data_IF_084323394681
#
_entry.id   IF_084323394681
#
_cell.length_a   1.000
_cell.length_b   1.000
_cell.length_c   1.000
_cell.angle_alpha   90.00
_cell.angle_beta   90.00
_cell.angle_gamma   90.00
#
_symmetry.space_group_name_H-M   'P 1'
#
loop_
_entity.id
_entity.type
_entity.pdbx_description
1 polymer ?
#
# COMPACT_ATOMS: atom_id res chain seq x y z
N UNK A 1 3.44 -17.66 3.05
CA UNK A 1 3.76 -17.19 4.20
C UNK A 1 2.73 -17.33 5.44
N UNK A 2 1.62 -17.16 5.00
CA UNK A 2 0.82 -17.10 6.41
C UNK A 2 0.52 -18.97 7.00
N UNK A 3 1.34 -19.51 5.45
CA UNK A 3 0.81 -21.21 6.47
C UNK A 3 1.61 -21.54 7.44
N UNK A 4 2.73 -20.69 8.06
CA UNK A 4 4.02 -21.35 8.43
C UNK A 4 3.84 -19.84 9.57
N UNK A 5 3.22 -19.25 9.68
CA UNK A 5 2.88 -18.30 10.83
C UNK A 5 2.08 -18.45 11.80
N UNK A 6 1.88 -18.17 13.14
CA UNK A 6 0.86 -17.82 13.97
C UNK A 6 -0.29 -18.34 13.48
N UNK A 7 -0.71 -18.92 13.49
CA UNK A 7 -2.69 -18.83 13.00
C UNK A 7 -3.66 -18.62 14.71
N UNK A 8 -4.50 -17.71 14.14
CA UNK A 8 -5.01 -16.92 14.78
C UNK A 8 -5.79 -17.71 16.24
N UNK A 9 -6.26 -19.17 15.25
CA UNK A 9 -7.03 -19.88 16.57
C UNK A 9 -6.21 -20.21 17.54
N UNK A 10 -4.97 -20.52 17.19
CA UNK A 10 -3.84 -20.63 18.22
C UNK A 10 -3.16 -19.50 18.81
N UNK A 11 -3.30 -18.07 18.18
CA UNK A 11 -3.06 -17.29 18.80
C UNK A 11 -4.26 -16.77 20.04
N UNK A 12 -5.27 -16.92 19.96
CA UNK A 12 -6.78 -16.81 20.91
C UNK A 12 -6.21 -17.02 22.27
N UNK A 13 -6.21 -18.44 22.40
CA UNK A 13 -5.63 -19.11 23.60
C UNK A 13 -4.07 -18.91 24.60
N UNK A 14 -3.54 -18.00 23.40
CA UNK A 14 -2.10 -18.01 24.11
C UNK A 14 -2.12 -16.17 24.80
N UNK A 15 -3.17 -15.58 23.88
CA UNK A 15 -3.51 -14.31 24.74
C UNK A 15 -3.93 -14.38 25.59
N UNK A 16 -5.44 -14.85 25.76
CA UNK A 16 -6.07 -14.91 26.80
C UNK A 16 -5.28 -15.38 28.35
N UNK A 17 -4.29 -16.10 28.11
CA UNK A 17 -3.21 -16.43 28.99
C UNK A 17 -2.37 -15.49 29.51
N UNK A 18 -1.68 -14.69 28.50
CA UNK A 18 -0.83 -13.65 28.90
C UNK A 18 -1.86 -12.80 29.18
N UNK A 19 -2.95 -11.91 28.91
CA UNK A 19 -4.25 -11.46 29.59
C UNK A 19 -4.31 -11.78 30.93
N UNK A 20 -4.13 -13.14 31.74
CA UNK A 20 -4.76 -13.64 32.69
C UNK A 20 -3.59 -13.67 33.45
N UNK A 21 -2.33 -13.53 33.25
CA UNK A 21 -0.84 -13.25 33.70
C UNK A 21 -0.68 -11.92 33.92
N UNK A 22 -1.39 -11.03 33.04
CA UNK A 22 -1.15 -9.23 33.35
C UNK A 22 -2.12 -9.17 34.02
N UNK A 23 -3.17 -9.89 34.33
CA UNK A 23 -4.18 -9.12 35.32
C UNK A 23 -3.79 -9.94 36.84
N UNK A 24 -3.01 -10.96 37.44
CA UNK A 24 -2.71 -11.44 37.93
C UNK A 24 -1.78 -10.30 38.61
N UNK A 25 -0.73 -10.08 37.84
CA UNK A 25 0.48 -9.37 38.63
C UNK A 25 0.01 -7.95 38.22
N UNK A 26 -1.23 -7.24 38.46
CA UNK A 26 -1.72 -5.48 38.10
C UNK A 26 -0.91 -5.18 37.00
N UNK A 27 -1.02 -5.82 36.25
CA UNK A 27 -0.13 -5.15 34.79
C UNK A 27 -1.29 -4.92 33.78
N UNK A 28 -1.15 -4.49 32.41
CA UNK A 28 -1.51 -4.30 31.23
C UNK A 28 -1.10 -4.62 30.62
N UNK A 29 -1.41 -5.95 29.56
CA UNK A 29 -0.91 -6.54 28.28
C UNK A 29 -1.84 -6.55 27.73
N UNK A 30 -0.89 -5.95 26.35
CA UNK A 30 -1.24 -5.37 25.43
C UNK A 30 -0.61 -5.99 23.92
N UNK A 31 -0.57 -5.55 22.56
CA UNK A 31 -0.30 -5.98 21.42
C UNK A 31 0.04 -4.82 20.40
N UNK A 32 1.20 -5.24 20.19
CA UNK A 32 1.49 -3.91 18.68
C UNK A 32 1.05 -5.09 17.32
N UNK A 33 0.35 -3.93 16.56
CA UNK A 33 0.00 -4.06 15.55
C UNK A 33 0.96 -2.65 14.48
N UNK A 34 1.21 -3.06 13.46
CA UNK A 34 2.15 -4.53 13.09
C UNK A 34 3.41 -4.30 12.76
N UNK A 35 4.55 -5.05 12.17
CA UNK A 35 5.83 -5.10 11.63
C UNK A 35 5.74 -4.95 10.45
N UNK A 36 6.96 -4.79 9.99
CA UNK A 36 6.87 -4.86 8.10
C UNK A 36 6.41 -6.81 7.98
N UNK A 37 6.07 -6.85 6.60
CA UNK A 37 5.65 -8.26 6.39
C UNK A 37 6.90 -8.98 5.43
N UNK A 38 7.62 -9.74 5.32
CA UNK A 38 8.37 -11.03 4.76
C UNK A 38 7.32 -11.14 3.67
N UNK A 39 7.62 -10.61 2.20
CA UNK A 39 7.29 -11.19 0.69
C UNK A 39 8.08 -12.06 -0.20
N UNK A 40 7.65 -12.69 -0.82
CA UNK A 40 8.79 -13.80 -1.75
C UNK A 40 9.29 -12.96 -2.43
N UNK A 41 10.67 -12.99 -3.03
CA UNK A 41 11.41 -12.23 -4.53
C UNK A 41 10.94 -13.28 -5.58
N UNK A 42 9.85 -12.91 -6.12
CA UNK A 42 9.92 -13.84 -7.80
C UNK A 42 10.65 -13.54 -8.97
N UNK A 43 10.93 -12.14 -8.74
CA UNK A 43 11.94 -12.24 -10.10
C UNK A 43 13.11 -11.35 -9.92
N UNK A 44 13.99 -11.86 -9.20
CA UNK A 44 15.10 -11.51 -8.19
C UNK A 44 15.33 -9.55 -8.22
N UNK A 45 14.27 -9.56 -7.82
CA UNK A 45 14.56 -7.91 -7.54
C UNK A 45 15.61 -7.64 -6.87
N UNK A 46 15.69 -8.25 -5.75
CA UNK A 46 16.55 -7.99 -4.56
C UNK A 46 17.21 -9.50 -4.14
N UNK A 47 18.82 -9.37 -4.02
CA UNK A 47 19.56 -10.96 -3.55
C UNK A 47 18.81 -10.81 -2.80
N UNK A 48 18.35 -12.58 -2.73
CA UNK A 48 17.94 -13.61 -1.54
C UNK A 48 16.38 -13.50 -2.02
N UNK A 49 15.95 -14.24 -1.00
CA UNK A 49 14.47 -14.81 -1.07
C UNK A 49 12.90 -14.43 -0.78
N UNK A 50 13.59 -13.32 0.24
CA UNK A 50 12.64 -12.30 0.66
C UNK A 50 13.09 -10.96 0.76
N UNK A 51 11.86 -10.47 0.89
CA UNK A 51 11.81 -8.56 0.87
C UNK A 51 11.05 -8.58 2.00
N UNK A 52 10.71 -6.92 2.40
CA UNK A 52 9.72 -6.79 3.46
C UNK A 52 8.80 -5.56 3.31
N UNK A 53 7.70 -5.87 3.05
CA UNK A 53 6.40 -4.90 2.97
C UNK A 53 6.37 -4.22 3.96
N UNK A 54 6.18 -2.82 3.43
CA UNK A 54 5.88 -1.53 4.95
C UNK A 54 5.06 -0.58 4.53
N UNK A 55 5.11 0.51 5.12
CA UNK A 55 4.25 1.77 4.88
C UNK A 55 2.54 1.15 4.22
N UNK A 56 2.01 1.61 4.01
CA UNK A 56 0.45 2.12 3.68
C UNK A 56 0.26 0.97 3.23
N UNK A 57 0.78 -0.15 2.71
CA UNK A 57 0.52 -1.08 1.59
C UNK A 57 0.04 -2.68 3.64
N UNK A 58 0.50 -1.84 4.37
CA UNK A 58 -0.20 -2.74 5.63
C UNK A 58 -1.52 -2.63 6.45
N UNK A 59 -1.96 -1.34 5.78
CA UNK A 59 -2.95 -0.76 7.01
C UNK A 59 -3.73 -1.98 6.52
N UNK A 60 -4.37 -2.86 5.40
CA UNK A 60 -5.41 -3.40 5.21
C UNK A 60 -5.83 -4.47 6.01
N UNK A 61 -4.14 -4.96 6.07
CA UNK A 61 -3.55 -6.41 7.11
C UNK A 61 -3.81 -5.94 8.40
N UNK A 62 -3.25 -5.09 8.79
CA UNK A 62 -3.25 -4.43 10.17
C UNK A 62 -4.28 -4.23 11.15
N UNK A 63 -5.55 -3.65 10.17
CA UNK A 63 -6.88 -2.99 10.49
C UNK A 63 -7.60 -4.39 10.66
N UNK A 64 -7.71 -5.09 10.15
CA UNK A 64 -8.15 -6.79 9.70
C UNK A 64 -8.20 -7.62 10.90
N UNK A 65 -6.68 -7.10 11.37
CA UNK A 65 -6.26 -8.66 12.61
C UNK A 65 -6.52 -7.29 13.49
N UNK A 66 -6.56 -6.01 13.68
CA UNK A 66 -7.31 -5.23 14.80
C UNK A 66 -8.57 -5.77 14.88
N UNK A 67 -9.41 -5.92 13.47
CA UNK A 67 -10.93 -6.17 13.94
C UNK A 67 -11.55 -7.59 14.08
N UNK A 68 -10.26 -8.30 13.99
CA UNK A 68 -10.60 -9.87 14.43
C UNK A 68 -9.85 -9.89 16.21
N UNK A 69 -8.63 -9.16 16.57
CA UNK A 69 -8.62 -9.25 17.97
C UNK A 69 -9.73 -8.21 18.74
N UNK A 70 -10.13 -7.26 18.38
CA UNK A 70 -11.08 -6.42 18.77
C UNK A 70 -12.38 -7.05 18.87
N UNK A 71 -12.88 -7.82 18.14
CA UNK A 71 -14.14 -9.00 18.42
C UNK A 71 -13.79 -10.36 19.11
N UNK A 72 -12.87 -10.34 19.25
CA UNK A 72 -12.86 -11.70 20.62
C UNK A 72 -12.26 -10.93 22.06
N UNK A 73 -11.46 -9.98 22.41
CA UNK A 73 -10.99 -9.38 23.49
C UNK A 73 -11.60 -8.31 24.00
N UNK A 74 -12.52 -7.45 23.20
CA UNK A 74 -12.71 -6.45 23.34
C UNK A 74 -11.54 -5.07 23.89
N UNK A 75 -11.99 -4.68 25.24
CA UNK A 75 -11.21 -3.71 25.74
C UNK A 75 -9.99 -4.62 26.67
N UNK A 76 -10.21 -5.67 26.77
CA UNK A 76 -9.29 -6.27 27.41
C UNK A 76 -7.56 -6.72 26.90
N UNK A 77 -7.63 -6.34 25.70
CA UNK A 77 -6.42 -6.69 24.55
C UNK A 77 -6.54 -4.65 24.00
N UNK A 78 -5.87 -4.15 24.75
CA UNK A 78 -5.04 -2.69 24.03
C UNK A 78 -4.60 -3.34 22.96
N UNK A 79 -4.44 -2.46 21.85
CA UNK A 79 -3.46 -2.15 20.81
C UNK A 79 -2.75 -0.81 20.67
N UNK A 80 -1.51 -1.05 20.10
CA UNK A 80 -0.83 -0.29 19.88
C UNK A 80 -0.38 -0.12 18.05
N UNK A 81 -0.51 0.69 17.20
CA UNK A 81 -0.65 0.72 15.67
C UNK A 81 1.29 0.78 15.83
N UNK A 82 0.94 0.45 13.99
CA UNK A 82 2.49 0.56 13.41
C UNK A 82 2.29 0.05 11.60
N UNK A 83 2.23 0.76 10.77
CA UNK A 83 2.12 0.04 9.23
C UNK A 83 1.22 1.02 8.68
N UNK A 84 1.31 2.40 8.24
CA UNK A 84 0.87 3.10 7.21
C UNK A 84 -0.08 3.62 7.79
N UNK A 85 0.55 4.49 8.72
CA UNK A 85 -0.74 5.36 9.43
C UNK A 85 0.06 7.20 8.92
N UNK A 86 -0.91 7.55 8.38
CA UNK A 86 -0.21 9.01 7.49
C UNK A 86 -1.80 10.10 7.83
N UNK A 87 -1.64 11.04 7.43
CA UNK A 87 -2.41 12.22 7.70
C UNK A 87 -4.05 11.97 7.69
N UNK A 88 -4.59 11.03 6.48
CA UNK A 88 -5.51 11.05 6.05
C UNK A 88 -6.55 9.74 7.36
N UNK A 89 -5.66 9.15 7.74
CA UNK A 89 -5.91 8.11 8.38
C UNK A 89 -5.66 7.73 9.67
N UNK A 90 -4.66 8.81 10.14
CA UNK A 90 -4.51 8.48 11.65
C UNK A 90 -5.59 9.21 12.78
N UNK A 91 -6.02 10.15 12.32
CA UNK A 91 -7.18 10.26 13.32
C UNK A 91 -8.30 8.96 13.79
N UNK A 92 -8.55 8.37 12.28
CA UNK A 92 -9.36 7.33 12.34
C UNK A 92 -9.40 6.12 13.59
N UNK A 93 -7.52 6.03 13.06
CA UNK A 93 -7.00 5.08 14.09
C UNK A 93 -7.39 5.57 15.62
N UNK A 94 -6.80 6.47 15.88
CA UNK A 94 -7.03 6.90 17.34
C UNK A 94 -8.38 6.99 17.70
N UNK A 95 -9.24 7.17 16.85
CA UNK A 95 -10.72 7.61 17.37
C UNK A 95 -11.38 5.80 17.76
N UNK A 96 -10.29 4.83 17.52
CA UNK A 96 -10.89 3.37 17.20
C UNK A 96 -10.08 2.36 18.76
N UNK A 97 -9.23 3.84 19.56
CA UNK A 97 -9.30 3.25 20.63
C UNK A 97 -7.15 2.42 20.65
N UNK A 98 -7.06 2.28 19.24
CA UNK A 98 -5.40 2.00 18.88
C UNK A 98 -4.46 3.04 19.21
N UNK A 99 -3.65 2.80 20.12
CA UNK A 99 -2.34 3.52 20.70
C UNK A 99 -1.72 3.23 21.22
N UNK A 100 -0.33 3.36 21.56
CA UNK A 100 -0.02 4.36 20.61
C UNK A 100 0.12 4.17 19.27
N UNK A 101 0.50 5.41 18.50
CA UNK A 101 0.63 5.04 16.58
C UNK A 101 1.85 5.37 16.99
N UNK A 102 2.56 4.65 15.86
CA UNK A 102 4.08 4.73 15.32
C UNK A 102 4.16 4.80 14.22
N UNK A 103 5.04 5.78 13.32
CA UNK A 103 5.28 5.88 11.98
C UNK A 103 6.57 6.05 11.63
N UNK A 104 7.09 5.66 10.80
CA UNK A 104 8.17 5.50 9.90
C UNK A 104 8.63 6.02 8.63
N UNK A 105 7.73 4.96 7.83
CA UNK A 105 7.88 4.99 6.27
C UNK A 105 7.50 6.30 5.82
N UNK A 106 6.76 7.36 6.31
CA UNK A 106 6.11 8.25 6.28
C UNK A 106 7.30 9.73 6.53
N UNK A 107 7.91 9.27 7.37
CA UNK A 107 9.35 10.12 7.35
C UNK A 107 10.32 9.90 6.47
N UNK A 108 10.13 8.89 5.98
CA UNK A 108 10.91 8.61 4.80
C UNK A 108 10.89 9.51 3.53
N UNK A 109 9.91 10.36 3.25
CA UNK A 109 8.93 11.03 2.21
C UNK A 109 9.90 12.45 2.28
N UNK A 110 9.62 13.37 1.08
CA UNK A 110 10.22 14.72 0.70
C UNK A 110 9.74 15.84 2.23
N UNK A 111 8.86 15.81 2.93
CA UNK A 111 8.64 16.35 3.94
C UNK A 111 9.47 16.16 5.44
N UNK A 112 9.88 14.98 5.18
CA UNK A 112 10.25 14.31 6.74
C UNK A 112 10.29 14.50 8.37
N UNK A 113 10.78 14.78 9.29
CA UNK A 113 10.14 15.22 10.20
C UNK A 113 9.09 16.23 10.06
N UNK A 114 8.99 17.28 9.11
CA UNK A 114 7.75 17.94 9.47
C UNK A 114 6.34 17.55 9.01
N UNK A 115 6.31 16.26 8.78
CA UNK A 115 5.27 15.74 8.78
C UNK A 115 4.52 15.48 10.16
N UNK A 116 5.79 14.78 10.82
CA UNK A 116 5.29 14.54 12.73
C UNK A 116 4.03 15.92 12.98
N UNK A 117 4.40 17.17 13.01
CA UNK A 117 3.46 18.26 13.11
C UNK A 117 1.62 18.15 12.33
N UNK A 118 1.89 17.75 11.07
CA UNK A 118 0.31 17.74 10.62
C UNK A 118 -0.28 16.38 10.88
N UNK A 119 0.72 15.52 11.27
CA UNK A 119 -0.20 14.48 12.31
C UNK A 119 -0.57 14.62 13.43
N UNK A 120 0.33 15.28 14.39
CA UNK A 120 -0.16 15.72 15.38
C UNK A 120 -1.60 16.80 15.41
N UNK A 121 -1.41 17.64 14.71
CA UNK A 121 -2.57 18.33 14.16
C UNK A 121 -3.77 17.60 13.80
N UNK A 122 -3.85 16.22 13.45
CA UNK A 122 -5.48 15.76 12.83
C UNK A 122 -5.84 15.08 14.17
N UNK A 123 -4.87 15.18 15.09
CA UNK A 123 -5.44 13.97 16.62
C UNK A 123 -5.33 14.76 17.76
N UNK A 124 -4.85 16.23 17.16
CA UNK A 124 -5.06 17.17 18.73
C UNK A 124 -6.58 17.57 19.65
N UNK A 125 -7.37 16.93 18.36
CA UNK A 125 -8.83 17.16 19.03
C UNK A 125 -9.43 15.46 19.42
N UNK A 126 -8.52 14.88 19.72
CA UNK A 126 -9.17 13.76 20.07
C UNK A 126 -9.23 13.23 21.60
N UNK A 127 -10.32 13.18 22.04
CA UNK A 127 -10.25 12.62 23.71
C UNK A 127 -9.24 11.60 24.23
N UNK A 128 -8.17 11.87 24.49
CA UNK A 128 -7.29 10.34 24.59
C UNK A 128 -7.44 9.91 25.87
N UNK A 129 -9.01 9.84 26.71
CA UNK A 129 -9.24 9.04 28.11
C UNK A 129 -9.97 8.02 27.26
N UNK A 130 -11.06 8.56 26.06
CA UNK A 130 -11.78 7.65 25.18
C UNK A 130 -10.90 6.89 24.38
N UNK A 131 -10.02 7.45 23.88
CA UNK A 131 -8.66 6.78 23.11
C UNK A 131 -7.92 5.76 23.62
N UNK A 132 -7.87 5.89 24.90
CA UNK A 132 -7.58 4.19 25.69
C UNK A 132 -8.56 3.20 25.85
N UNK A 133 -9.74 3.18 25.38
CA UNK A 133 -10.26 2.26 25.21
C UNK A 133 -10.83 1.25 23.38
N UNK A 134 -10.21 0.33 23.50
CA UNK A 134 -10.61 -0.39 22.20
C UNK A 134 -12.24 -0.36 21.72
N UNK A 135 -12.59 -0.07 20.75
CA UNK A 135 -13.70 0.76 20.66
C UNK A 135 -13.83 -0.57 19.33
N UNK A 136 -14.27 -1.76 19.40
CA UNK A 136 -14.59 -2.77 18.71
C UNK A 136 -15.96 -2.29 17.68
N UNK A 137 -16.54 -1.77 17.20
CA UNK A 137 -17.51 -1.03 16.54
C UNK A 137 -16.80 -0.20 15.16
N UNK A 138 -16.16 0.76 16.08
CA UNK A 138 -15.11 1.97 14.80
C UNK A 138 -14.47 0.69 14.30
N UNK A 139 -13.14 -0.17 14.59
CA UNK A 139 -12.82 -0.90 14.18
C UNK A 139 -13.42 -1.86 12.86
N UNK A 140 -14.37 -2.42 12.94
CA UNK A 140 -15.34 -2.68 12.13
C UNK A 140 -15.28 -1.68 11.07
N UNK A 141 -16.07 -0.95 11.04
CA UNK A 141 -16.21 0.23 10.26
C UNK A 141 -14.90 0.50 9.36
N UNK A 142 -13.38 1.27 10.25
CA UNK A 142 -12.65 1.82 9.61
C UNK A 142 -12.05 0.18 9.15
N UNK A 143 -12.53 -0.66 8.84
CA UNK A 143 -12.05 -2.33 8.29
C UNK A 143 -12.91 -1.99 7.14
N UNK A 144 -13.92 -1.90 6.92
CA UNK A 144 -14.71 -1.67 6.11
C UNK A 144 -14.59 -0.69 4.94
N UNK A 145 -14.33 0.55 5.38
CA UNK A 145 -13.85 2.24 4.95
C UNK A 145 -12.35 1.06 3.69
N UNK A 146 -11.64 0.91 4.49
CA UNK A 146 -10.44 0.58 3.67
C UNK A 146 -11.03 -0.37 2.76
N UNK A 147 -11.33 -1.46 3.16
CA UNK A 147 -12.05 -2.52 1.88
C UNK A 147 -12.84 -1.52 0.70
N UNK A 148 -13.26 -0.70 1.16
CA UNK A 148 -13.70 -0.09 0.15
C UNK A 148 -13.22 1.07 -0.70
N UNK A 149 -11.86 0.84 -0.21
CA UNK A 149 -10.53 1.52 -0.42
C UNK A 149 -10.87 3.24 -0.24
N UNK A 150 -11.90 3.63 0.70
CA UNK A 150 -12.19 4.89 0.93
C UNK A 150 -11.07 6.04 1.43
N UNK A 151 -9.98 5.18 1.92
CA UNK A 151 -8.73 5.75 3.14
C UNK A 151 -7.34 5.42 1.82
N UNK A 152 -7.55 4.78 1.11
CA UNK A 152 -6.53 4.64 -0.11
C UNK A 152 -6.52 5.82 -1.18
N UNK A 153 -7.38 6.54 -1.26
CA UNK A 153 -7.06 7.92 -2.50
C UNK A 153 -5.89 8.65 -1.71
N UNK A 154 -5.46 8.65 -3.20
CA UNK A 154 -4.73 10.06 -3.01
C UNK A 154 -5.21 11.17 -2.93
N UNK A 155 -4.77 12.05 -1.55
CA UNK A 155 -5.13 13.40 -0.92
C UNK A 155 -4.70 14.19 -2.37
N UNK A 156 -6.04 15.19 -2.90
CA UNK A 156 -5.77 16.48 -3.48
C UNK A 156 -4.33 17.18 -3.80
N UNK A 157 -3.82 17.30 -2.69
CA UNK A 157 -2.60 17.82 -2.63
C UNK A 157 -1.54 16.54 -2.82
N UNK A 158 -1.67 15.72 -2.59
CA UNK A 158 -0.53 14.42 -3.59
C UNK A 158 -0.86 14.91 -4.99
N UNK A 159 -2.24 14.94 -5.38
CA UNK A 159 -2.09 14.48 -6.82
C UNK A 159 -1.88 15.71 -7.09
N UNK A 160 -1.54 17.31 -6.90
CA UNK A 160 -0.83 18.47 -7.42
C UNK A 160 0.35 18.32 -7.59
N UNK A 161 1.01 18.07 -6.25
CA UNK A 161 2.32 17.80 -6.17
C UNK A 161 2.95 16.96 -7.30
N UNK A 162 2.35 16.01 -7.53
CA UNK A 162 2.52 14.91 -8.78
C UNK A 162 2.54 15.53 -10.30
N UNK A 163 1.35 16.51 -10.23
CA UNK A 163 1.11 17.38 -11.53
C UNK A 163 2.25 18.56 -11.62
N UNK A 164 2.60 18.64 -10.26
CA UNK A 164 3.90 20.07 -10.19
C UNK A 164 5.12 19.11 -10.04
N UNK A 165 5.38 18.18 -10.50
CA UNK A 165 6.94 17.51 -10.20
C UNK A 165 7.61 17.55 -11.86
N UNK A 166 8.48 18.26 -12.36
CA UNK A 166 8.90 18.37 -13.60
C UNK A 166 8.77 17.26 -14.57
N UNK A 167 7.79 16.51 -15.51
CA UNK A 167 8.71 15.42 -15.96
C UNK A 167 9.67 15.66 -17.03
N UNK A 168 10.88 14.32 -16.54
CA UNK A 168 12.04 14.98 -17.54
C UNK A 168 11.84 14.64 -18.87
N UNK A 169 12.27 15.57 -19.13
CA UNK A 169 12.59 15.68 -20.63
C UNK A 169 13.06 14.35 -21.47
N UNK A 170 12.11 13.59 -22.08
CA UNK A 170 12.73 12.10 -23.06
C UNK A 170 12.60 10.97 -22.43
N UNK A 171 12.06 10.75 -21.22
CA UNK A 171 11.53 10.10 -20.25
C UNK A 171 10.44 8.91 -20.58
N UNK A 172 9.16 10.32 -20.82
CA UNK A 172 7.90 9.67 -21.76
C UNK A 172 8.55 8.79 -22.84
N UNK A 173 8.84 7.88 -22.57
CA UNK A 173 9.10 6.66 -24.05
C UNK A 173 7.87 6.63 -24.51
N UNK A 174 7.53 6.99 -25.56
CA UNK A 174 5.99 6.93 -26.20
C UNK A 174 5.57 5.01 -26.09
N UNK A 175 6.69 4.52 -25.72
CA UNK A 175 6.47 3.32 -25.89
C UNK A 175 6.74 2.34 -24.69
N UNK A 176 7.17 3.39 -23.41
CA UNK A 176 6.81 2.99 -22.52
C UNK A 176 7.85 2.13 -21.67
N UNK A 177 9.08 1.78 -22.53
CA UNK A 177 10.65 0.75 -22.58
C UNK A 177 11.32 1.24 -21.68
N UNK A 178 11.80 0.91 -20.38
CA UNK A 178 13.00 1.16 -20.01
C UNK A 178 14.12 0.78 -20.96
N UNK A 179 14.88 1.74 -21.37
CA UNK A 179 16.15 1.15 -22.18
C UNK A 179 17.30 0.69 -21.46
N UNK A 180 17.55 0.75 -20.25
CA UNK A 180 18.28 -0.25 -19.36
C UNK A 180 18.17 -1.15 -18.67
N UNK A 181 16.49 -1.19 -18.20
CA UNK A 181 16.12 -2.18 -17.31
C UNK A 181 17.27 -2.66 -16.05
N UNK A 182 17.88 -1.91 -15.68
CA UNK A 182 18.69 -1.75 -14.71
C UNK A 182 17.67 -2.42 -13.37
N UNK A 183 16.61 -2.10 -13.12
CA UNK A 183 15.56 -3.05 -11.73
C UNK A 183 16.29 -2.09 -10.33
N UNK A 184 16.49 -0.62 -10.75
CA UNK A 184 16.92 0.30 -9.36
C UNK A 184 15.51 1.08 -8.86
N UNK A 185 14.71 1.17 -10.11
CA UNK A 185 13.33 1.44 -9.21
C UNK A 185 12.35 0.40 -8.75
N UNK A 186 12.34 -0.69 -9.03
CA UNK A 186 11.90 -1.72 -8.80
C UNK A 186 12.73 -1.97 -6.96
N UNK A 187 13.57 -2.11 -6.70
CA UNK A 187 14.50 -2.39 -5.67
C UNK A 187 14.68 -1.26 -4.69
N UNK A 188 14.73 0.01 -4.69
CA UNK A 188 14.29 1.34 -3.93
C UNK A 188 13.14 1.52 -3.64
N UNK A 189 12.35 0.87 -4.09
CA UNK A 189 10.57 1.18 -4.03
C UNK A 189 10.27 0.38 -2.32
N UNK A 190 10.02 1.28 -1.34
CA UNK A 190 9.96 0.61 0.00
C UNK A 190 8.38 0.22 0.05
N UNK A 191 7.41 0.30 -0.87
CA UNK A 191 6.25 -0.46 -0.76
C UNK A 191 6.08 -1.41 -2.12
N UNK A 192 7.10 -1.52 -2.63
CA UNK A 192 7.36 -2.59 -4.43
C UNK A 192 5.87 -2.62 -5.23
N UNK A 193 6.16 -1.41 -5.56
CA UNK A 193 5.26 -0.37 -6.23
C UNK A 193 5.80 -0.76 -7.86
N UNK A 194 6.83 -1.06 -8.21
CA UNK A 194 6.95 -1.23 -9.75
C UNK A 194 7.37 -2.67 -10.05
N UNK A 195 6.49 -3.31 -10.54
CA UNK A 195 7.10 -4.76 -10.96
C UNK A 195 7.19 -4.95 -12.12
N UNK A 196 8.35 -6.22 -12.57
CA UNK A 196 8.44 -6.06 -14.01
C UNK A 196 8.06 -7.29 -14.74
N UNK A 197 7.73 -7.42 -15.76
CA UNK A 197 6.92 -8.28 -16.54
C UNK A 197 7.25 -8.25 -17.44
N UNK A 198 7.36 -9.57 -18.67
CA UNK A 198 8.27 -9.80 -19.74
C UNK A 198 7.07 -9.65 -20.65
N UNK A 199 7.38 -9.54 -22.07
CA UNK A 199 6.75 -9.21 -23.31
C UNK A 199 8.03 -9.45 -24.37
N UNK A 200 7.24 -10.56 -25.02
CA UNK A 200 8.27 -10.73 -26.08
C UNK A 200 9.42 -11.04 -26.10
N UNK A 201 10.11 -11.40 -24.99
CA UNK A 201 11.70 -11.31 -24.02
C UNK A 201 11.73 -10.22 -23.53
N UNK A 202 11.44 -8.85 -23.95
CA UNK A 202 11.80 -7.81 -23.54
C UNK A 202 11.33 -7.39 -21.80
N UNK A 203 11.84 -7.26 -20.91
CA UNK A 203 11.53 -6.76 -20.14
C UNK A 203 10.91 -5.04 -19.72
N UNK A 204 9.69 -4.89 -18.83
CA UNK A 204 8.72 -3.84 -19.06
C UNK A 204 8.43 -3.68 -17.29
N UNK A 205 8.91 -1.97 -16.94
CA UNK A 205 8.30 -1.86 -16.15
C UNK A 205 6.42 -1.45 -15.78
N UNK A 206 6.26 -2.43 -14.93
CA UNK A 206 4.44 -1.11 -14.58
C UNK A 206 4.69 -0.74 -12.92
N UNK A 207 3.71 0.15 -12.96
CA UNK A 207 3.98 0.74 -11.90
C UNK A 207 2.44 0.22 -11.40
N UNK A 208 2.57 0.05 -10.10
CA UNK A 208 1.30 -0.41 -9.09
C UNK A 208 0.83 0.91 -8.43
N UNK A 209 -0.85 1.38 -8.58
CA UNK A 209 -0.76 2.62 -8.05
C UNK A 209 -0.97 2.46 -6.48
N UNK A 210 -1.69 1.38 -6.46
CA UNK A 210 -2.17 1.37 -4.53
C UNK A 210 -1.87 1.66 -3.74
N UNK A 211 -0.47 0.85 -3.70
CA UNK A 211 0.52 0.70 -2.98
C UNK A 211 1.50 1.58 -2.94
N UNK A 212 1.38 2.98 -4.37
CA UNK A 212 1.92 4.01 -3.87
C UNK A 212 1.93 4.79 -3.30
N UNK A 213 3.20 5.29 -2.19
CA UNK A 213 3.46 7.09 -1.10
C UNK A 213 3.70 8.11 -1.99
N UNK A 214 4.25 7.89 -3.28
CA UNK A 214 4.66 8.88 -4.09
C UNK A 214 5.88 9.16 -2.93
N UNK A 215 6.73 8.70 -2.65
CA UNK A 215 7.81 9.10 -2.10
C UNK A 215 9.29 9.55 -3.43
N UNK A 216 9.07 9.16 -4.21
CA UNK A 216 10.16 9.83 -5.25
C UNK A 216 11.34 8.67 -5.29
N UNK A 217 11.59 7.98 -4.72
CA UNK A 217 12.57 6.87 -4.34
C UNK A 217 13.22 6.70 -5.86
N UNK A 218 12.06 6.11 -6.62
CA UNK A 218 12.23 5.43 -7.94
C UNK A 218 12.34 6.37 -8.85
N UNK A 219 12.57 7.45 -8.35
CA UNK A 219 13.10 8.62 -9.62
C UNK A 219 14.21 9.25 -9.55
N UNK A 220 14.35 9.10 -8.06
CA UNK A 220 15.73 9.89 -7.40
C UNK A 220 16.81 8.88 -7.56
N UNK A 221 16.68 7.63 -7.95
CA UNK A 221 17.14 6.57 -8.04
C UNK A 221 17.58 5.96 -9.84
N UNK A 222 16.86 6.40 -10.30
CA UNK A 222 16.68 6.04 -11.67
C UNK A 222 18.17 6.33 -12.42
N UNK A 223 18.51 5.65 -13.08
CA UNK A 223 19.44 6.43 -13.72
C UNK A 223 19.44 7.16 -15.18
N UNK A 224 17.86 6.61 -15.85
CA UNK A 224 17.67 7.94 -16.85
C UNK A 224 16.81 9.13 -16.42
N UNK A 225 16.43 10.44 -16.50
CA UNK A 225 15.53 11.35 -16.26
C UNK A 225 14.52 10.96 -16.31
N UNK A 226 13.77 9.71 -15.77
CA UNK A 226 12.79 9.52 -15.17
C UNK A 226 11.94 9.34 -14.01
N UNK A 227 10.36 9.76 -13.95
CA UNK A 227 9.69 9.17 -12.70
C UNK A 227 8.78 8.02 -12.89
N UNK A 228 9.46 6.84 -12.55
CA UNK A 228 8.97 5.59 -13.19
C UNK A 228 7.48 5.31 -12.36
N UNK A 229 7.00 6.29 -11.70
CA UNK A 229 5.65 5.83 -10.89
C UNK A 229 4.92 6.76 -11.19
N UNK A 230 5.08 7.56 -12.39
CA UNK A 230 4.54 8.63 -13.45
C UNK A 230 4.66 7.95 -14.80
N UNK A 231 5.81 7.88 -15.45
CA UNK A 231 5.96 7.53 -16.65
C UNK A 231 5.71 6.04 -17.02
N UNK A 232 5.98 4.89 -16.45
CA UNK A 232 5.34 4.07 -16.82
C UNK A 232 4.00 3.79 -16.47
N UNK A 233 3.63 2.65 -17.50
CA UNK A 233 2.41 1.80 -17.65
C UNK A 233 2.12 1.50 -16.19
N UNK A 234 0.63 2.17 -15.80
CA UNK A 234 0.34 2.02 -14.34
C UNK A 234 -0.80 1.28 -14.20
N UNK A 235 -0.72 -0.03 -13.24
CA UNK A 235 -1.93 -0.97 -12.78
C UNK A 235 -2.61 0.05 -11.78
N UNK A 236 -4.12 -0.15 -12.19
CA UNK A 236 -4.96 0.39 -11.06
C UNK A 236 -5.55 -0.42 -10.55
N UNK A 237 -6.01 -0.40 -9.41
CA UNK A 237 -7.02 -1.57 -8.58
C UNK A 237 -8.71 -1.40 -9.59
N UNK A 238 -9.33 -0.06 -9.70
CA UNK A 238 -9.93 -0.04 -10.32
C UNK A 238 -10.14 1.14 -10.92
N UNK A 239 -11.48 1.33 -11.82
CA UNK A 239 -12.18 2.60 -12.55
C UNK A 239 -11.77 4.13 -12.19
N UNK A 240 -12.02 4.22 -10.57
CA UNK A 240 -12.54 4.98 -9.79
C UNK A 240 -10.02 5.88 -9.53
N UNK A 241 -9.78 4.89 -9.15
CA UNK A 241 -8.30 5.31 -9.52
C UNK A 241 -7.60 5.69 -10.66
N UNK A 242 -7.88 5.00 -11.24
CA UNK A 242 -7.88 5.04 -13.08
C UNK A 242 -7.99 6.76 -13.29
N UNK A 243 -9.38 7.03 -13.12
CA UNK A 243 -10.17 8.28 -13.45
C UNK A 243 -9.51 9.81 -12.28
N UNK A 244 -8.90 9.21 -11.19
CA UNK A 244 -8.21 10.02 -9.72
C UNK A 244 -6.62 10.21 -10.73
N UNK A 245 -5.98 9.58 -11.60
CA UNK A 245 -4.91 9.57 -12.46
C UNK A 245 -4.56 10.34 -13.21
N UNK A 246 -3.94 10.60 -13.98
CA UNK A 246 -3.21 10.99 -15.37
C UNK A 246 -2.24 10.46 -15.81
N UNK A 247 -1.80 9.21 -15.08
CA UNK A 247 -0.95 8.35 -15.63
C UNK A 247 -1.73 7.00 -17.17
N UNK A 248 -1.10 6.99 -17.77
CA UNK A 248 -1.91 5.74 -18.89
C UNK A 248 -1.19 4.43 -17.90
N UNK A 249 -2.09 3.46 -17.96
CA UNK A 249 -2.41 2.44 -17.45
C UNK A 249 -3.47 1.85 -17.63
N UNK A 250 -4.11 0.91 -16.69
CA UNK A 250 -5.46 -0.38 -17.20
C UNK A 250 -5.68 -0.75 -15.39
N UNK A 251 -6.84 -1.00 -15.41
CA UNK A 251 -7.37 -1.99 -14.54
C UNK A 251 -8.24 -3.20 -14.99
N UNK A 252 -8.23 -3.83 -14.47
CA UNK A 252 -8.92 -5.50 -14.58
C UNK A 252 -10.11 -5.69 -13.46
N UNK A 253 -11.33 -6.25 -14.56
CA UNK A 253 -12.55 -6.18 -13.54
C UNK A 253 -13.06 -7.84 -14.50
N UNK A 254 -12.70 -8.61 -13.41
CA UNK A 254 -13.08 -9.91 -14.74
C UNK A 254 -12.41 -10.36 -15.89
N UNK A 255 -12.83 -10.58 -17.17
CA UNK A 255 -12.36 -10.75 -18.66
C UNK A 255 -11.97 -9.40 -19.45
N UNK A 256 -13.04 -8.23 -18.36
CA UNK A 256 -12.76 -6.57 -18.99
C UNK A 256 -11.78 -5.76 -18.56
N UNK A 257 -11.03 -5.13 -19.74
CA UNK A 257 -9.87 -4.23 -18.79
C UNK A 257 -10.56 -2.51 -19.15
N UNK A 258 -10.18 -1.85 -18.32
CA UNK A 258 -10.84 0.03 -18.96
C UNK A 258 -9.19 0.12 -18.54
N UNK A 259 -8.73 1.39 -19.84
CA UNK A 259 -7.89 1.61 -19.94
C UNK A 259 -7.34 3.30 -19.98
N UNK A 260 -6.49 4.05 -19.84
CA UNK A 260 -6.00 4.96 -20.64
C UNK A 260 -4.62 4.66 -21.04
N UNK A 261 -4.88 5.12 -22.30
CA UNK A 261 -3.54 5.06 -23.28
C UNK A 261 -3.52 5.69 -24.56
N UNK A 262 -2.30 6.43 -24.26
CA UNK A 262 -1.99 7.16 -25.74
C UNK A 262 -2.95 8.31 -25.98
N UNK A 263 -4.05 8.60 -24.55
CA UNK A 263 -4.94 9.78 -24.88
C UNK A 263 -6.35 9.11 -25.08
N UNK A 264 -6.28 7.72 -24.96
CA UNK A 264 -7.58 7.03 -25.64
C UNK A 264 -8.04 6.36 -24.07
N UNK A 265 -9.19 6.35 -23.70
CA UNK A 265 -10.18 6.05 -22.56
C UNK A 265 -11.06 4.68 -23.35
N UNK A 266 -10.59 3.94 -22.69
CA UNK A 266 -12.09 2.68 -22.80
C UNK A 266 -12.31 1.81 -22.02
N UNK A 267 -13.03 0.93 -22.24
CA UNK A 267 -13.54 -0.31 -21.49
C UNK A 267 -13.41 -1.73 -22.48
N UNK A 268 -13.02 -2.22 -22.59
CA UNK A 268 -13.37 -3.70 -23.04
C UNK A 268 -13.11 -4.98 -23.30
N UNK A 269 -12.53 -5.54 -23.52
CA UNK A 269 -12.67 -7.27 -23.22
C UNK A 269 -10.90 -7.28 -24.02
N UNK A 270 -10.40 -7.84 -22.55
CA UNK A 270 -8.75 -8.08 -22.57
C UNK A 270 -7.96 -8.35 -24.13
N UNK A 271 -8.45 -9.27 -24.71
CA UNK A 271 -8.48 -9.49 -26.05
C UNK A 271 -8.38 -8.21 -27.26
N UNK A 272 -9.14 -7.41 -26.90
CA UNK A 272 -9.77 -6.28 -27.91
C UNK A 272 -9.09 -4.99 -27.41
N UNK A 273 -7.86 -5.26 -26.65
CA UNK A 273 -6.76 -3.89 -26.50
C UNK A 273 -5.83 -3.79 -27.64
N UNK A 274 -5.85 -2.31 -27.36
CA UNK A 274 -4.41 -1.91 -28.46
C UNK A 274 -3.34 -2.81 -28.65
N UNK A 275 -2.50 -3.11 -29.37
CA UNK A 275 -1.42 -4.37 -29.75
C UNK A 275 -0.20 -4.54 -28.67
N UNK A 276 -0.21 -2.81 -28.79
CA UNK A 276 1.12 -2.27 -27.42
C UNK A 276 0.83 -2.71 -25.84
N UNK A 277 -0.87 -2.47 -25.84
CA UNK A 277 -0.82 -2.81 -24.25
C UNK A 277 -1.67 -3.89 -23.97
N UNK A 278 -1.93 -4.59 -24.92
CA UNK A 278 -2.51 -6.04 -24.69
C UNK A 278 -1.42 -6.74 -24.24
N UNK A 279 -0.30 -6.72 -24.44
CA UNK A 279 1.21 -7.44 -24.65
C UNK A 279 1.27 -7.22 -23.18
N UNK A 280 1.44 -5.94 -22.67
CA UNK A 280 1.86 -5.45 -20.88
C UNK A 280 0.94 -6.09 -20.21
N UNK A 281 -0.84 -6.14 -20.44
CA UNK A 281 -1.91 -6.86 -19.74
C UNK A 281 -1.69 -7.98 -19.45
N UNK A 282 -1.30 -8.79 -20.70
CA UNK A 282 -1.09 -10.39 -20.52
C UNK A 282 -0.37 -10.44 -19.66
N UNK A 283 0.99 -9.93 -19.53
CA UNK A 283 2.25 -10.69 -19.05
C UNK A 283 2.14 -10.42 -17.50
N UNK A 284 1.39 -9.05 -17.46
CA UNK A 284 1.03 -8.34 -16.18
C UNK A 284 0.08 -9.69 -14.87
N UNK A 285 -0.95 -9.77 -15.85
CA UNK A 285 -1.97 -11.23 -15.55
C UNK A 285 -1.74 -12.59 -15.25
N UNK A 286 -0.57 -12.99 -15.97
CA UNK A 286 0.57 -14.28 -15.90
C UNK A 286 1.46 -14.08 -14.85
N UNK A 287 1.94 -12.96 -14.65
CA UNK A 287 3.25 -12.98 -13.76
C UNK A 287 3.21 -12.28 -12.05
N UNK A 288 1.90 -11.54 -12.18
CA UNK A 288 1.49 -11.09 -11.23
C UNK A 288 -0.32 -11.42 -10.73
N UNK A 289 -0.49 -12.09 -10.46
CA UNK A 289 -2.09 -13.23 -10.79
C UNK A 289 -2.42 -12.34 -9.27
N UNK A 290 -1.80 -12.36 -8.34
CA UNK A 290 -1.96 -11.77 -6.95
C UNK A 290 -2.79 -10.68 -6.85
N UNK A 291 -2.67 -9.97 -8.39
CA UNK A 291 -3.29 -8.54 -8.44
C UNK A 291 -4.72 -8.15 -8.93
N UNK A 292 -4.57 -9.58 -9.39
CA UNK A 292 -5.96 -9.05 -10.49
C UNK A 292 -7.03 -10.36 -10.23
N UNK A 293 -6.59 -11.45 -8.88
CA UNK A 293 -7.17 -12.17 -8.09
C UNK A 293 -8.41 -11.71 -7.30
#
# INVERSE_FOLDING_TARGET
QFEVDLQFDKAVPMLERLIALGEKHNKIFGVKLTNTFPVQIHNNELPGEQMYMSGKSLLPVTIGVAELLSAQFGERLPMSYSGGAVKQNIKAIFDCGIWPVTVCTILLQGEGYNTFKALADEVESTDYNAALKVHKELIAELAKDIAENKLFKKSDAMKKKREAMPSFPGTRSSDYHCRVVCGSCVRVCPNRCNEVVTVNDAKLIVHVDQSCNECGNCACHCVEPCQPYKDRITFFHNAEALADSTNDGFYITGTSCGYRFKGEEAVCDIDALPEELKGVVHAFCKEHVYYVS
#
